data_IF_018098031232
#
_entry.id   IF_018098031232
#
_cell.length_a   1.000
_cell.length_b   1.000
_cell.length_c   1.000
_cell.angle_alpha   90.00
_cell.angle_beta   90.00
_cell.angle_gamma   90.00
#
_symmetry.space_group_name_H-M   'P 1'
#
loop_
_entity.id
_entity.type
_entity.pdbx_description
1 polymer ?
#
# COMPACT_ATOMS: atom_id res chain seq x y z
N UNK A 1 -12.24 -23.66 -8.18
CA UNK A 1 -12.93 -23.28 -9.65
C UNK A 1 -12.93 -24.10 -9.93
N UNK A 2 -13.97 -24.58 -10.94
CA UNK A 2 -14.33 -25.36 -11.66
C UNK A 2 -13.18 -25.38 -12.86
N UNK A 3 -12.82 -26.77 -13.44
CA UNK A 3 -12.03 -26.91 -14.36
C UNK A 3 -12.01 -26.01 -15.51
N UNK A 4 -13.16 -26.32 -16.21
CA UNK A 4 -13.38 -25.59 -17.45
C UNK A 4 -13.76 -24.00 -16.90
N UNK A 5 -13.68 -23.66 -16.49
CA UNK A 5 -13.39 -21.86 -16.06
C UNK A 5 -12.27 -21.77 -16.00
N UNK A 6 -10.92 -22.35 -15.31
CA UNK A 6 -9.96 -22.12 -15.25
C UNK A 6 -9.19 -22.17 -16.43
N UNK A 7 -9.62 -22.53 -17.62
CA UNK A 7 -10.05 -22.75 -19.15
C UNK A 7 -10.07 -21.67 -19.82
N UNK A 8 -11.12 -21.49 -19.29
CA UNK A 8 -12.19 -20.16 -20.18
C UNK A 8 -10.93 -18.79 -19.53
N UNK A 9 -10.73 -18.23 -18.43
CA UNK A 9 -9.69 -17.64 -18.01
C UNK A 9 -8.17 -17.65 -18.19
N UNK A 10 -7.73 -18.60 -18.62
CA UNK A 10 -6.73 -18.79 -19.40
C UNK A 10 -6.84 -18.67 -20.53
N UNK A 11 -7.81 -18.78 -21.35
CA UNK A 11 -8.08 -18.61 -23.02
C UNK A 11 -8.49 -17.04 -23.05
N UNK A 12 -9.23 -16.55 -22.33
CA UNK A 12 -9.35 -14.63 -21.98
C UNK A 12 -8.36 -14.00 -21.94
N UNK A 13 -6.92 -14.32 -21.58
CA UNK A 13 -5.47 -13.64 -21.20
C UNK A 13 -5.69 -13.94 -19.59
N UNK A 14 -6.03 -14.12 -18.68
CA UNK A 14 -5.98 -14.99 -17.60
C UNK A 14 -4.26 -15.22 -17.64
N UNK A 15 -4.39 -15.73 -15.96
CA UNK A 15 -3.05 -16.93 -15.95
C UNK A 15 -3.52 -17.73 -15.22
N UNK A 16 -2.96 -18.67 -15.50
CA UNK A 16 -2.96 -20.16 -14.97
C UNK A 16 -1.73 -20.69 -14.97
N UNK A 17 -1.31 -20.49 -13.36
CA UNK A 17 0.05 -21.59 -13.40
C UNK A 17 0.11 -22.48 -12.68
N UNK A 18 0.90 -23.41 -12.68
CA UNK A 18 0.95 -24.53 -11.51
C UNK A 18 2.42 -24.77 -11.45
N UNK A 19 2.96 -25.34 -10.14
CA UNK A 19 4.09 -25.42 -9.60
C UNK A 19 4.36 -27.15 -9.77
N UNK A 20 5.30 -27.76 -9.93
CA UNK A 20 5.52 -28.97 -10.36
C UNK A 20 7.14 -29.23 -9.54
N UNK A 21 6.48 -30.65 -8.87
CA UNK A 21 8.08 -31.10 -8.17
C UNK A 21 7.77 -32.70 -8.79
N UNK A 22 8.60 -33.07 -9.70
CA UNK A 22 8.69 -34.00 -10.62
C UNK A 22 7.48 -34.24 -11.09
N UNK A 23 6.23 -35.51 -10.91
CA UNK A 23 5.08 -35.16 -11.65
C UNK A 23 3.43 -34.74 -10.55
N UNK A 24 4.07 -34.31 -9.60
CA UNK A 24 3.59 -34.03 -7.96
C UNK A 24 3.02 -32.23 -8.60
N UNK A 25 2.03 -32.06 -8.99
CA UNK A 25 1.87 -30.56 -8.70
C UNK A 25 1.39 -30.05 -7.07
N UNK A 26 2.63 -29.17 -7.25
CA UNK A 26 2.46 -28.67 -5.19
C UNK A 26 2.06 -27.55 -4.95
N UNK A 27 1.99 -26.50 -5.70
CA UNK A 27 0.89 -25.73 -5.86
C UNK A 27 0.13 -25.09 -7.50
N UNK A 28 -0.57 -23.98 -7.38
CA UNK A 28 -1.07 -23.01 -8.23
C UNK A 28 -1.10 -21.65 -7.79
N UNK A 29 -1.54 -20.66 -9.31
CA UNK A 29 -2.26 -19.78 -8.64
C UNK A 29 -3.13 -19.50 -9.93
N UNK A 30 -4.16 -18.66 -10.08
CA UNK A 30 -4.67 -18.17 -11.31
C UNK A 30 -5.39 -16.78 -10.72
N UNK A 31 -5.83 -16.49 -12.00
CA UNK A 31 -5.82 -14.54 -12.26
C UNK A 31 -6.47 -14.27 -13.26
N UNK A 32 -7.23 -13.58 -13.05
CA UNK A 32 -7.94 -12.59 -14.78
C UNK A 32 -8.31 -11.51 -14.78
N UNK A 33 -8.07 -10.40 -15.92
CA UNK A 33 -7.52 -9.56 -16.04
C UNK A 33 -8.95 -8.79 -15.40
N UNK A 34 -8.75 -7.32 -15.11
CA UNK A 34 -9.73 -6.48 -14.12
C UNK A 34 -9.66 -4.82 -14.51
N UNK A 35 -10.09 -4.21 -13.89
CA UNK A 35 -9.64 -3.03 -13.74
C UNK A 35 -10.00 -2.39 -12.39
N UNK A 36 -9.50 -1.65 -11.60
CA UNK A 36 -9.16 -1.31 -10.20
C UNK A 36 -9.09 0.12 -10.42
N UNK A 37 -10.05 0.84 -9.83
CA UNK A 37 -9.63 2.49 -10.03
C UNK A 37 -9.49 3.01 -11.51
N UNK A 38 -10.18 2.24 -12.56
CA UNK A 38 -9.70 2.78 -14.01
C UNK A 38 -8.24 2.13 -14.59
N UNK A 39 -7.99 1.43 -13.89
CA UNK A 39 -6.70 0.97 -14.26
C UNK A 39 -6.50 -0.50 -14.68
N UNK A 40 -5.82 -1.09 -15.53
CA UNK A 40 -5.72 -2.10 -15.91
C UNK A 40 -4.93 -3.18 -15.26
N UNK A 41 -6.07 -4.06 -14.29
CA UNK A 41 -5.01 -4.99 -13.62
C UNK A 41 -5.24 -6.24 -14.06
N UNK A 42 -4.22 -7.12 -13.75
CA UNK A 42 -4.69 -8.84 -13.07
C UNK A 42 -5.42 -8.76 -11.40
N UNK A 43 -6.54 -9.42 -11.42
CA UNK A 43 -6.69 -9.64 -10.38
C UNK A 43 -6.63 -11.13 -10.03
N UNK A 44 -6.00 -11.27 -9.27
CA UNK A 44 -5.67 -13.09 -8.23
C UNK A 44 -6.10 -13.42 -7.58
N UNK A 45 -7.08 -14.18 -8.32
CA UNK A 45 -8.41 -14.99 -7.55
C UNK A 45 -8.32 -16.05 -6.75
N UNK A 46 -7.31 -16.89 -6.84
CA UNK A 46 -6.70 -18.26 -6.26
C UNK A 46 -5.22 -18.66 -6.18
N UNK A 47 -4.26 -18.70 -5.15
CA UNK A 47 -3.68 -19.66 -5.34
C UNK A 47 -3.13 -20.43 -4.04
N UNK A 48 -2.34 -21.62 -4.43
CA UNK A 48 -2.60 -22.36 -3.20
C UNK A 48 -1.16 -23.30 -3.47
N UNK A 49 -0.36 -23.46 -1.83
CA UNK A 49 0.34 -24.29 -1.81
C UNK A 49 0.20 -25.40 -1.42
N UNK A 50 0.21 -26.80 -1.84
CA UNK A 50 0.03 -27.82 -0.87
C UNK A 50 0.96 -28.19 0.31
N UNK A 51 0.24 -28.16 1.68
CA UNK A 51 0.52 -28.03 3.17
C UNK A 51 1.73 -28.99 3.07
N UNK A 52 2.35 -30.01 3.25
CA UNK A 52 3.68 -30.62 2.95
C UNK A 52 4.82 -29.76 2.24
N UNK A 53 4.61 -29.16 1.26
CA UNK A 53 5.29 -27.69 1.03
C UNK A 53 5.30 -26.39 1.46
N UNK A 54 4.69 -26.12 1.88
CA UNK A 54 4.54 -24.90 2.58
C UNK A 54 6.06 -24.51 3.19
N UNK A 55 5.95 -22.76 3.03
CA UNK A 55 7.83 -22.37 3.41
C UNK A 55 8.89 -22.66 2.84
N UNK A 56 8.67 -23.27 2.01
CA UNK A 56 9.65 -24.03 0.92
C UNK A 56 9.82 -23.11 -0.23
N UNK A 57 9.59 -21.96 -0.20
CA UNK A 57 9.87 -20.82 -1.20
C UNK A 57 8.55 -20.77 -2.60
N UNK A 58 7.80 -22.05 -2.15
CA UNK A 58 6.88 -21.78 -4.04
C UNK A 58 5.79 -21.22 -4.21
N UNK A 59 5.31 -20.72 -3.06
CA UNK A 59 4.22 -19.46 -3.21
C UNK A 59 4.81 -18.14 -3.81
N UNK A 60 6.01 -17.83 -3.19
CA UNK A 60 7.20 -17.14 -3.75
C UNK A 60 7.21 -17.02 -5.11
N UNK A 61 7.86 -17.92 -5.96
CA UNK A 61 8.13 -18.90 -6.91
C UNK A 61 7.02 -18.45 -7.75
N UNK A 62 5.32 -18.84 -7.33
CA UNK A 62 4.35 -19.09 -8.10
C UNK A 62 4.39 -17.40 -8.39
N UNK A 63 4.48 -16.73 -7.35
CA UNK A 63 4.01 -15.29 -7.58
C UNK A 63 4.58 -14.23 -8.53
N UNK A 64 6.42 -14.56 -8.84
CA UNK A 64 7.36 -14.32 -9.62
C UNK A 64 6.56 -14.59 -11.20
N UNK A 65 6.38 -15.61 -11.33
CA UNK A 65 5.84 -16.43 -12.38
C UNK A 65 4.33 -15.37 -12.86
N UNK A 66 3.94 -15.22 -11.90
CA UNK A 66 2.85 -14.11 -12.20
C UNK A 66 2.88 -13.41 -12.19
N UNK A 67 3.77 -12.60 -12.06
CA UNK A 67 4.50 -11.04 -12.02
C UNK A 67 4.77 -11.32 -13.29
N UNK A 68 5.83 -12.06 -13.79
CA UNK A 68 6.48 -12.05 -15.38
C UNK A 68 4.96 -11.99 -16.35
N UNK A 69 4.24 -13.26 -16.34
CA UNK A 69 3.53 -13.11 -17.00
C UNK A 69 2.40 -12.18 -17.14
N UNK A 70 1.84 -11.14 -16.21
CA UNK A 70 1.61 -10.37 -15.99
C UNK A 70 2.29 -8.60 -16.68
N UNK A 71 3.53 -8.26 -16.42
CA UNK A 71 4.21 -7.98 -17.29
C UNK A 71 4.11 -8.12 -18.86
N UNK A 72 4.44 -9.19 -19.30
CA UNK A 72 4.22 -9.94 -20.52
C UNK A 72 3.34 -9.32 -20.83
N UNK A 73 1.87 -8.98 -20.24
CA UNK A 73 0.51 -8.64 -21.50
C UNK A 73 0.77 -7.01 -20.61
N UNK A 74 1.60 -6.11 -20.34
CA UNK A 74 1.67 -4.93 -20.12
C UNK A 74 0.93 -4.44 -19.02
N UNK A 75 0.71 -5.35 -17.94
CA UNK A 75 -0.34 -5.18 -16.76
C UNK A 75 0.91 -4.68 -15.81
N UNK A 76 0.83 -3.44 -15.48
CA UNK A 76 1.77 -3.54 -14.18
C UNK A 76 1.33 -3.75 -12.68
N UNK A 77 -0.02 -4.00 -12.45
CA UNK A 77 -0.71 -4.42 -11.17
C UNK A 77 -1.25 -5.18 -11.19
N UNK A 78 -1.12 -6.39 -9.71
CA UNK A 78 -1.94 -8.02 -9.66
C UNK A 78 -2.71 -6.96 -8.11
N UNK A 79 -3.79 -7.13 -7.77
CA UNK A 79 -4.49 -7.30 -6.86
C UNK A 79 -5.52 -8.31 -6.28
N UNK A 80 -5.71 -8.69 -5.12
CA UNK A 80 -6.25 -9.81 -4.89
C UNK A 80 -7.04 -9.14 -3.18
N UNK A 81 -7.82 -9.89 -2.54
CA UNK A 81 -8.42 -9.92 -1.19
C UNK A 81 -7.51 -11.01 -0.72
N UNK A 82 -7.69 -10.51 0.92
CA UNK A 82 -6.74 -11.63 1.95
C UNK A 82 -7.62 -11.24 3.31
N UNK A 83 -7.58 -12.42 3.95
CA UNK A 83 -8.06 -11.45 5.53
C UNK A 83 -6.82 -11.41 6.39
N UNK A 84 -7.19 -9.58 6.76
CA UNK A 84 -6.27 -8.96 7.91
C UNK A 84 -6.15 -9.96 9.27
N UNK A 85 -6.54 -10.07 9.45
CA UNK A 85 -5.88 -10.98 10.85
C UNK A 85 -5.36 -12.34 10.77
N UNK A 86 -4.95 -12.96 9.83
CA UNK A 86 -4.13 -13.83 9.40
C UNK A 86 -2.49 -13.38 9.28
N UNK A 87 -1.85 -13.21 10.19
CA UNK A 87 -0.07 -13.24 10.07
C UNK A 87 0.31 -13.53 9.16
N UNK A 88 0.25 -14.39 8.59
CA UNK A 88 0.86 -15.25 7.67
C UNK A 88 0.52 -14.55 6.46
N UNK A 89 -0.84 -14.02 5.80
CA UNK A 89 -1.23 -13.33 4.78
C UNK A 89 -0.50 -11.69 4.97
N UNK A 90 -0.23 -11.42 5.90
CA UNK A 90 -0.07 -10.01 6.28
C UNK A 90 1.22 -10.18 6.29
N UNK A 91 2.43 -10.98 6.58
CA UNK A 91 3.69 -10.93 6.49
C UNK A 91 3.86 -11.17 4.73
N UNK A 92 3.49 -12.28 4.20
CA UNK A 92 4.41 -12.47 2.84
C UNK A 92 3.27 -11.41 1.97
N UNK A 93 2.41 -10.76 1.89
CA UNK A 93 2.05 -9.43 1.64
C UNK A 93 3.02 -8.60 1.38
N UNK A 94 2.64 -7.76 2.58
CA UNK A 94 3.52 -6.94 3.10
C UNK A 94 5.40 -7.11 3.02
N UNK A 95 5.64 -7.79 3.71
CA UNK A 95 7.08 -8.34 3.98
C UNK A 95 7.66 -8.62 2.56
N UNK A 96 7.18 -9.97 2.32
CA UNK A 96 7.68 -10.38 0.70
C UNK A 96 7.69 -9.95 -0.77
N UNK A 97 6.57 -9.74 -0.10
CA UNK A 97 6.19 -9.19 -2.04
C UNK A 97 5.94 -7.56 -1.93
N UNK A 98 5.93 -6.85 -1.11
CA UNK A 98 6.32 -5.40 -0.24
C UNK A 98 4.80 -4.85 -1.36
N UNK A 99 3.81 -5.30 -1.37
CA UNK A 99 2.71 -4.53 -1.61
C UNK A 99 2.07 -3.59 -1.03
N UNK A 100 0.64 -2.91 -1.13
CA UNK A 100 -0.25 -1.82 -0.10
C UNK A 100 -1.49 -2.54 -0.19
N UNK A 101 -1.95 -1.81 1.30
CA UNK A 101 -3.57 -2.06 1.06
C UNK A 101 -3.95 -0.51 1.88
N UNK A 102 -4.89 -0.41 1.40
CA UNK A 102 -6.11 1.10 1.25
C UNK A 102 -7.37 1.32 1.79
N UNK A 103 -7.87 -0.42 1.31
CA UNK A 103 -9.42 -0.81 1.37
C UNK A 103 -9.82 -1.84 2.23
N UNK A 104 -10.78 -2.05 2.68
CA UNK A 104 -11.50 -3.21 3.79
C UNK A 104 -13.10 -3.29 2.96
N UNK A 105 -12.63 -4.48 2.87
CA UNK A 105 -14.01 -4.85 1.92
C UNK A 105 -14.59 -5.53 3.23
N UNK A 106 -15.82 -4.95 3.63
CA UNK A 106 -16.62 -5.49 4.21
C UNK A 106 -17.14 -6.64 3.96
N UNK A 107 -17.74 -8.01 4.68
CA UNK A 107 -18.66 -9.11 4.51
C UNK A 107 -18.26 -9.22 2.95
N UNK A 108 -17.23 -9.43 2.47
CA UNK A 108 -17.41 -9.58 1.34
C UNK A 108 -17.59 -10.63 0.51
N UNK A 109 -17.25 -11.69 1.30
CA UNK A 109 -17.86 -12.85 1.03
C UNK A 109 -19.19 -13.37 1.61
N UNK A 110 -19.94 -12.78 2.48
CA UNK A 110 -20.87 -13.06 3.20
C UNK A 110 -20.73 -14.17 4.15
N UNK A 111 -21.62 -15.24 4.14
CA UNK A 111 -21.41 -16.72 5.50
C UNK A 111 -21.00 -17.69 4.24
N UNK A 112 -19.66 -17.28 5.37
CA UNK A 112 -18.86 -18.69 4.98
C UNK A 112 -19.03 -20.15 5.70
N UNK A 113 -19.31 -20.60 5.15
CA UNK A 113 -19.30 -22.25 5.39
C UNK A 113 -18.48 -23.45 5.55
N UNK A 114 -16.70 -23.20 4.93
CA UNK A 114 -15.48 -24.04 4.88
C UNK A 114 -15.40 -23.65 6.47
N UNK A 115 -14.85 -24.79 7.01
CA UNK A 115 -14.13 -24.74 8.25
C UNK A 115 -13.11 -24.34 8.90
N UNK A 116 -12.34 -23.37 8.39
CA UNK A 116 -11.67 -22.26 8.38
C UNK A 116 -12.18 -20.76 8.88
N UNK A 117 -13.47 -20.69 7.93
CA UNK A 117 -14.06 -19.06 8.22
C UNK A 117 -15.49 -19.35 8.90
N UNK A 118 -15.91 -20.41 8.94
CA UNK A 118 -17.19 -20.92 9.83
C UNK A 118 -17.46 -19.67 11.02
N UNK A 119 -18.51 -19.08 11.43
CA UNK A 119 -19.27 -18.28 12.39
C UNK A 119 -18.48 -16.66 12.60
N UNK A 120 -17.15 -16.76 11.82
CA UNK A 120 -16.61 -15.01 11.54
C UNK A 120 -16.82 -14.29 10.12
N UNK A 121 -17.01 -13.37 10.53
CA UNK A 121 -17.10 -11.82 9.72
C UNK A 121 -15.79 -12.38 8.25
N UNK A 122 -16.66 -12.18 6.94
CA UNK A 122 -15.59 -12.13 5.54
C UNK A 122 -15.17 -11.16 5.09
N UNK A 123 -14.71 -10.44 6.25
CA UNK A 123 -13.32 -9.05 5.77
C UNK A 123 -12.46 -9.39 5.69
N UNK A 124 -12.24 -8.63 4.04
CA UNK A 124 -10.72 -8.91 3.36
C UNK A 124 -10.52 -7.11 3.23
N UNK A 125 -8.58 -7.24 3.18
CA UNK A 125 -8.20 -6.33 2.66
C UNK A 125 -8.09 -6.24 1.30
N UNK A 126 -8.55 -5.72 0.53
CA UNK A 126 -8.06 -5.29 -0.85
C UNK A 126 -6.49 -5.04 -1.12
N UNK A 127 -6.03 -5.38 -1.37
CA UNK A 127 -4.10 -5.43 -1.30
C UNK A 127 -3.93 -5.47 -3.24
N UNK A 128 -3.06 -4.09 -3.06
CA UNK A 128 -2.29 -3.86 -4.36
C UNK A 128 -1.03 -4.16 -4.84
N UNK A 129 -0.43 -5.25 -5.40
CA UNK A 129 0.73 -5.11 -5.61
C UNK A 129 1.33 -4.59 -7.18
N UNK A 130 2.15 -3.64 -7.23
CA UNK A 130 2.56 -2.50 -7.84
C UNK A 130 3.71 -2.95 -8.16
N UNK A 131 4.18 -3.71 -9.59
CA UNK A 131 5.06 -5.03 -10.11
C UNK A 131 6.58 -4.43 -10.18
N UNK A 132 6.45 -2.91 -10.61
CA UNK A 132 7.50 -2.10 -11.06
C UNK A 132 7.88 -0.83 -10.00
N UNK A 133 7.20 -0.85 -8.73
CA UNK A 133 7.74 -0.31 -7.69
C UNK A 133 8.68 -0.75 -6.84
N UNK A 134 9.47 0.16 -6.71
CA UNK A 134 11.15 0.29 -5.94
C UNK A 134 10.88 -0.42 -5.02
N UNK A 135 9.85 -0.68 -3.74
CA UNK A 135 9.87 -1.59 -2.50
C UNK A 135 9.60 -2.52 -3.22
N UNK A 136 8.48 -3.22 -4.21
CA UNK A 136 8.42 -4.75 -4.92
C UNK A 136 9.42 -5.21 -5.78
N UNK A 137 10.42 -4.40 -6.18
CA UNK A 137 11.42 -4.54 -6.93
C UNK A 137 12.64 -5.49 -5.54
N UNK A 138 12.83 -4.50 -4.31
CA UNK A 138 13.71 -4.64 -3.26
C UNK A 138 13.27 -5.91 -3.05
N UNK A 139 12.33 -6.16 -2.55
CA UNK A 139 11.26 -7.40 -2.12
C UNK A 139 11.59 -9.11 -2.75
N UNK A 140 11.39 -8.59 -4.21
CA UNK A 140 12.04 -9.83 -4.85
C UNK A 140 13.55 -10.02 -5.26
N UNK A 141 14.45 -9.03 -4.84
CA UNK A 141 15.63 -9.13 -4.92
C UNK A 141 16.05 -9.80 -3.64
N UNK A 142 15.51 -10.26 -2.89
CA UNK A 142 15.56 -10.79 -1.53
C UNK A 142 15.70 -9.85 -0.22
N UNK A 143 14.92 -8.98 0.05
CA UNK A 143 15.04 -7.98 0.95
C UNK A 143 13.49 -8.56 1.69
N UNK A 144 13.36 -8.95 2.60
CA UNK A 144 12.45 -8.69 3.63
C UNK A 144 12.66 -7.26 4.10
N UNK A 145 11.41 -6.40 3.87
CA UNK A 145 11.07 -5.43 4.52
C UNK A 145 11.07 -5.75 6.00
N UNK A 146 11.49 -4.72 6.76
CA UNK A 146 11.92 -4.85 7.87
C UNK A 146 10.54 -5.09 8.94
N UNK A 147 10.29 -5.49 9.85
CA UNK A 147 9.24 -5.83 11.24
C UNK A 147 9.93 -4.77 12.45
N UNK A 148 9.09 -3.70 12.00
CA UNK A 148 9.37 -2.63 13.54
C UNK A 148 9.16 -3.62 14.94
N UNK A 149 10.25 -3.35 15.50
CA UNK A 149 10.64 -3.96 17.05
C UNK A 149 10.93 -2.60 17.88
N UNK A 150 10.75 -2.93 19.04
CA UNK A 150 11.28 -1.46 20.47
C UNK A 150 9.93 -0.41 20.09
N UNK A 151 10.40 1.09 20.62
CA UNK A 151 9.19 1.81 20.28
C UNK A 151 8.57 2.31 19.07
N UNK A 152 7.71 1.63 18.91
CA UNK A 152 6.59 2.02 18.05
C UNK A 152 6.33 3.14 17.58
N UNK A 153 6.97 3.41 16.60
CA UNK A 153 6.13 4.99 15.78
C UNK A 153 4.82 5.25 15.59
N UNK A 154 4.16 5.63 16.07
CA UNK A 154 2.76 6.10 16.44
C UNK A 154 2.06 6.09 17.22
N UNK A 155 0.56 6.09 17.30
CA UNK A 155 -0.75 5.88 18.25
C UNK A 155 -1.32 3.99 18.15
N UNK A 156 -1.70 4.03 18.60
CA UNK A 156 -2.79 2.78 19.00
C UNK A 156 -4.27 3.09 18.72
N UNK A 157 -4.59 2.76 17.45
CA UNK A 157 -6.02 2.44 17.27
C UNK A 157 -6.49 1.54 17.67
N UNK A 158 -6.13 0.37 17.74
CA UNK A 158 -6.22 -0.84 18.15
C UNK A 158 -5.31 -1.23 19.42
N UNK A 159 -5.25 -2.20 20.17
CA UNK A 159 -4.28 -2.63 20.64
C UNK A 159 -4.79 -3.90 21.30
N UNK A 160 -3.86 -4.74 21.50
CA UNK A 160 -4.02 -6.30 22.51
C UNK A 160 -3.30 -6.08 24.03
N UNK A 161 -4.90 -5.88 24.82
CA UNK A 161 -4.41 -5.92 26.43
C UNK A 161 -5.24 -7.13 27.07
N UNK A 162 -4.49 -8.10 27.82
CA UNK A 162 -5.62 -8.96 28.42
C UNK A 162 -5.88 -10.32 27.54
N UNK A 163 -5.48 -10.27 25.92
CA UNK A 163 -5.83 -10.85 24.95
C UNK A 163 -6.91 -10.43 24.60
N UNK A 164 -7.41 -9.54 24.91
CA UNK A 164 -8.42 -8.75 24.22
C UNK A 164 -8.47 -7.48 23.18
N UNK A 165 -9.12 -7.35 22.58
CA UNK A 165 -9.37 -6.09 21.41
C UNK A 165 -9.56 -5.07 22.39
N UNK A 166 -8.68 -3.80 22.37
CA UNK A 166 -9.13 -2.52 23.24
C UNK A 166 -9.13 -1.86 22.31
N UNK A 167 -9.75 -0.28 21.84
CA UNK A 167 -10.13 0.70 21.18
C UNK A 167 -8.49 1.59 21.71
N UNK A 168 -7.98 2.14 20.79
CA UNK A 168 -7.03 2.75 20.87
C UNK A 168 -7.53 4.77 20.80
N UNK A 169 -7.02 5.33 20.85
CA UNK A 169 -7.56 6.87 20.69
C UNK A 169 -6.59 7.40 19.89
N UNK A 170 -7.55 7.68 18.78
CA UNK A 170 -7.04 8.41 17.46
C UNK A 170 -6.54 9.24 17.11
N UNK A 171 -5.03 9.80 17.58
CA UNK A 171 -4.57 11.22 17.87
C UNK A 171 -3.75 11.27 16.33
N UNK A 172 -3.42 12.60 15.84
CA UNK A 172 -2.69 13.03 14.32
C UNK A 172 -1.14 12.98 15.07
N UNK A 173 -0.84 11.65 14.53
CA UNK A 173 0.91 11.02 14.30
C UNK A 173 1.00 11.25 13.22
N UNK A 174 2.44 10.78 12.97
CA UNK A 174 2.80 10.39 11.48
C UNK A 174 2.59 8.80 11.09
N UNK A 175 2.55 8.17 11.92
CA UNK A 175 1.57 6.74 12.23
C UNK A 175 0.91 6.02 12.88
N UNK A 176 -0.12 5.21 12.86
CA UNK A 176 -1.35 4.65 13.36
C UNK A 176 -1.16 3.37 13.43
N UNK A 177 -1.13 2.48 14.49
CA UNK A 177 -1.04 1.05 14.94
C UNK A 177 -1.93 0.52 14.84
N UNK A 178 -2.36 -1.38 14.62
CA UNK A 178 -3.59 -2.10 14.48
C UNK A 178 -3.17 -3.00 14.99
N UNK A 179 -2.66 -3.31 16.49
CA UNK A 179 -2.49 -4.95 17.22
C UNK A 179 -3.59 -5.98 16.98
N UNK A 180 -2.68 -6.94 16.39
CA UNK A 180 -3.50 -8.33 16.41
C UNK A 180 -3.13 -9.47 17.17
N UNK A 181 -3.95 -10.38 16.76
CA UNK A 181 -3.47 -12.03 17.43
C UNK A 181 -2.47 -12.39 16.77
N UNK A 182 -1.04 -13.05 16.78
CA UNK A 182 -0.45 -13.92 15.71
C UNK A 182 -1.02 -15.15 15.07
N UNK A 183 -2.03 -15.79 16.09
CA UNK A 183 -2.38 -16.76 15.41
C UNK A 183 -4.02 -16.82 15.89
N UNK A 184 -5.13 -15.60 15.19
CA UNK A 184 -6.18 -15.80 14.87
C UNK A 184 -7.00 -17.25 14.97
N UNK A 185 -6.78 -17.87 14.39
CA UNK A 185 -6.99 -19.15 14.28
C UNK A 185 -7.06 -20.23 15.45
N UNK A 186 -5.89 -19.83 16.56
CA UNK A 186 -5.74 -20.58 17.83
C UNK A 186 -7.04 -19.86 18.45
N UNK A 187 -6.77 -18.30 18.81
CA UNK A 187 -8.30 -17.70 19.22
C UNK A 187 -9.31 -18.26 18.87
N UNK A 188 -10.14 -18.30 17.59
CA UNK A 188 -11.03 -19.04 17.26
C UNK A 188 -11.17 -20.22 17.91
N UNK A 189 -10.20 -21.12 17.73
CA UNK A 189 -10.54 -22.69 18.79
C UNK A 189 -10.55 -22.88 19.81
N UNK A 190 -9.78 -21.63 20.57
CA UNK A 190 -10.67 -21.10 22.12
C UNK A 190 -11.83 -21.10 22.36
N UNK A 191 -11.78 -19.94 21.40
CA UNK A 191 -12.96 -18.80 21.93
C UNK A 191 -13.84 -17.85 20.83
N UNK A 192 -14.30 -18.77 20.19
CA UNK A 192 -15.32 -17.94 19.13
C UNK A 192 -15.98 -16.72 19.44
N UNK A 193 -16.33 -16.40 19.96
CA UNK A 193 -16.98 -15.45 20.58
C UNK A 193 -15.99 -13.63 20.43
N UNK A 194 -14.54 -14.05 21.01
CA UNK A 194 -13.19 -13.73 21.30
C UNK A 194 -12.66 -13.17 19.89
N UNK A 195 -12.92 -14.51 19.04
CA UNK A 195 -12.18 -14.16 17.81
C UNK A 195 -12.98 -13.45 16.76
N UNK A 196 -14.33 -13.55 16.70
CA UNK A 196 -15.39 -12.58 16.68
C UNK A 196 -15.33 -11.04 17.19
N UNK A 197 -14.87 -10.96 17.94
CA UNK A 197 -14.84 -9.56 18.93
C UNK A 197 -13.35 -9.22 17.66
N UNK A 198 -12.56 -9.70 18.04
CA UNK A 198 -11.37 -9.55 17.12
C UNK A 198 -11.41 -8.60 15.85
N UNK A 199 -11.77 -9.40 14.86
CA UNK A 199 -12.71 -8.70 13.81
C UNK A 199 -13.55 -7.71 13.27
N UNK A 200 -14.47 -7.18 14.61
CA UNK A 200 -15.23 -6.61 14.46
C UNK A 200 -14.59 -5.18 15.16
N UNK A 201 -13.87 -5.38 16.34
CA UNK A 201 -12.74 -4.60 16.67
C UNK A 201 -11.67 -3.79 15.84
N UNK A 202 -11.24 -4.77 14.93
CA UNK A 202 -10.27 -4.20 13.88
C UNK A 202 -11.12 -3.31 12.67
N UNK A 203 -12.30 -4.01 11.98
CA UNK A 203 -13.02 -3.08 11.61
C UNK A 203 -13.22 -2.28 11.36
N UNK A 204 -14.23 -1.52 13.11
CA UNK A 204 -14.22 -0.54 13.50
C UNK A 204 -12.85 0.45 13.70
N UNK A 205 -12.01 0.17 13.95
CA UNK A 205 -10.33 0.66 13.92
C UNK A 205 -9.63 1.30 12.99
N UNK A 206 -9.85 0.59 11.29
CA UNK A 206 -8.89 0.57 10.65
C UNK A 206 -9.96 1.66 9.20
N UNK A 207 -11.42 1.52 9.41
CA UNK A 207 -12.06 2.12 8.40
C UNK A 207 -11.93 3.47 8.48
N UNK A 208 -12.16 4.54 9.88
CA UNK A 208 -11.32 5.83 9.39
C UNK A 208 -10.52 6.35 8.68
N UNK A 209 -9.17 5.54 8.89
CA UNK A 209 -8.45 6.08 7.96
C UNK A 209 -8.21 5.33 7.27
N UNK A 210 -8.60 4.46 6.69
CA UNK A 210 -8.67 4.42 5.37
C UNK A 210 -9.91 5.07 4.46
N UNK A 211 -10.43 5.56 5.08
CA UNK A 211 -11.64 7.09 4.50
C UNK A 211 -10.76 7.95 4.34
N UNK A 212 -10.02 8.57 5.68
CA UNK A 212 -8.95 9.53 5.52
C UNK A 212 -7.47 9.40 4.11
N UNK A 213 -7.82 8.36 3.65
CA UNK A 213 -6.95 7.83 2.29
C UNK A 213 -4.96 7.27 3.36
N UNK A 214 -5.51 7.04 4.51
CA UNK A 214 -4.58 6.05 4.75
C UNK A 214 -4.10 4.47 4.60
N UNK A 215 -3.09 4.22 4.30
CA UNK A 215 -2.54 2.93 3.61
C UNK A 215 -1.55 2.43 4.47
N UNK A 216 -1.97 0.62 4.48
CA UNK A 216 -0.85 0.45 5.32
C UNK A 216 0.42 0.07 4.58
N UNK A 217 1.53 0.50 4.89
CA UNK A 217 2.47 0.36 4.70
C UNK A 217 3.86 -0.67 5.56
N UNK A 218 3.64 -1.08 6.94
CA UNK A 218 4.19 -2.12 7.32
C UNK A 218 3.71 -3.09 8.09
N UNK A 219 4.99 -3.90 8.72
CA UNK A 219 3.93 -4.52 10.03
C UNK A 219 5.56 -4.03 11.33
N UNK A 220 4.53 -4.27 11.94
CA UNK A 220 5.33 -4.30 13.27
C UNK A 220 4.95 -5.77 14.17
N UNK A 221 5.95 -5.64 15.42
CA UNK A 221 6.40 -6.59 16.33
C UNK A 221 6.23 -5.79 17.74
N UNK A 222 4.82 -5.43 18.65
CA UNK A 222 4.64 -4.80 19.80
C UNK A 222 5.02 -5.89 20.92
N UNK A 223 4.89 -7.22 20.77
CA UNK A 223 4.89 -8.29 21.65
C UNK A 223 5.05 -9.30 20.74
N UNK A 224 5.73 -10.46 22.14
CA UNK A 224 5.69 -12.08 20.97
C UNK A 224 4.40 -12.75 20.55
N UNK A 225 3.10 -12.30 20.89
CA UNK A 225 1.80 -13.36 20.64
C UNK A 225 1.17 -11.91 19.68
N UNK A 226 1.62 -11.12 19.44
CA UNK A 226 1.01 -9.93 18.73
C UNK A 226 1.81 -9.69 17.13
N UNK A 227 1.49 -9.15 16.58
CA UNK A 227 1.62 -7.85 15.40
C UNK A 227 1.25 -7.14 15.17
N UNK A 228 0.84 -5.89 14.85
CA UNK A 228 0.63 -5.08 14.41
C UNK A 228 0.61 -4.31 12.71
N UNK A 229 -0.04 -3.88 12.15
CA UNK A 229 -0.34 -3.01 11.04
C UNK A 229 -0.09 -1.64 11.63
N UNK A 230 0.91 -1.12 10.09
CA UNK A 230 1.50 0.30 10.73
C UNK A 230 0.67 1.17 9.72
N UNK A 231 -0.09 1.71 9.79
CA UNK A 231 -0.83 2.75 8.86
C UNK A 231 -0.01 4.39 8.59
N UNK A 232 0.44 4.26 7.70
CA UNK A 232 1.00 6.05 7.72
C UNK A 232 0.06 6.76 6.50
N UNK A 233 -0.37 7.76 6.65
CA UNK A 233 -0.70 8.98 5.92
C UNK A 233 -0.49 8.45 4.44
N UNK A 234 -1.47 9.42 3.39
CA UNK A 234 -1.57 9.22 2.42
C UNK A 234 0.32 10.75 1.81
N UNK A 235 0.78 9.90 1.02
CA UNK A 235 2.02 10.72 0.61
C UNK A 235 1.37 12.17 0.40
N UNK A 236 1.53 13.25 1.07
CA UNK A 236 1.30 14.23 0.16
C UNK A 236 2.05 15.01 -0.66
N UNK A 237 1.70 15.23 -1.65
CA UNK A 237 2.82 15.95 -2.78
C UNK A 237 2.79 17.02 -2.75
N UNK A 238 3.44 17.95 -2.98
CA UNK A 238 4.36 19.61 -2.99
C UNK A 238 4.16 19.46 -3.94
N UNK A 239 3.25 20.80 -4.59
CA UNK A 239 3.60 21.34 -5.56
C UNK A 239 4.53 23.40 -5.18
N UNK A 240 5.59 23.29 -5.69
CA UNK A 240 6.68 24.10 -5.71
C UNK A 240 7.20 24.74 -6.48
N UNK A 241 7.52 25.92 -5.70
CA UNK A 241 8.13 27.46 -7.11
C UNK A 241 9.51 27.90 -6.51
N UNK A 242 10.29 27.51 -7.63
CA UNK A 242 11.84 27.81 -7.32
C UNK A 242 12.00 29.16 -8.00
N UNK A 243 12.97 29.98 -7.70
CA UNK A 243 13.63 30.62 -7.94
C UNK A 243 15.21 30.14 -8.25
N UNK A 244 15.67 30.07 -9.85
CA UNK A 244 17.06 30.23 -10.07
C UNK A 244 18.35 31.03 -9.99
N UNK A 245 19.50 30.73 -10.27
CA UNK A 245 20.40 31.46 -10.10
C UNK A 245 20.23 32.91 -11.28
N UNK A 246 19.58 32.59 -12.16
CA UNK A 246 18.99 33.73 -13.19
C UNK A 246 17.98 34.85 -13.05
N UNK A 247 17.60 34.21 -11.62
CA UNK A 247 16.24 35.35 -11.19
C UNK A 247 15.16 34.38 -12.02
N UNK A 248 15.34 33.23 -13.01
CA UNK A 248 13.88 32.98 -13.55
C UNK A 248 13.22 31.92 -12.73
N UNK A 249 12.01 31.48 -12.53
CA UNK A 249 11.22 30.75 -12.10
C UNK A 249 11.21 29.14 -12.49
N UNK A 250 11.00 28.43 -11.45
CA UNK A 250 10.91 26.92 -12.09
C UNK A 250 9.48 26.32 -11.27
N UNK A 251 8.74 25.91 -11.97
CA UNK A 251 7.37 24.97 -10.87
C UNK A 251 7.75 23.57 -11.12
N UNK A 252 7.24 22.71 -9.98
CA UNK A 252 7.30 21.45 -10.11
C UNK A 252 6.72 20.88 -8.77
N UNK A 253 6.89 19.00 -8.95
CA UNK A 253 5.79 18.46 -7.92
C UNK A 253 7.02 17.29 -7.29
N UNK A 254 6.58 17.21 -6.13
CA UNK A 254 7.73 16.19 -5.65
C UNK A 254 6.87 15.72 -3.83
N UNK A 255 7.03 14.75 -3.18
CA UNK A 255 6.28 14.22 -2.21
C UNK A 255 7.45 14.03 -0.93
N UNK A 256 8.71 14.54 -1.52
CA UNK A 256 10.14 14.63 -0.89
C UNK A 256 10.93 15.94 -1.47
N UNK A 257 10.14 16.78 -0.51
CA UNK A 257 10.86 18.08 -0.95
C UNK A 257 12.00 18.79 -1.09
N UNK A 258 12.57 18.40 0.27
CA UNK A 258 13.94 18.93 0.93
C UNK A 258 14.84 17.65 0.00
N UNK A 259 14.55 16.48 0.10
CA UNK A 259 15.47 15.53 -1.24
C UNK A 259 15.31 16.39 -2.83
N UNK A 260 14.52 16.90 -3.06
CA UNK A 260 14.41 17.27 -4.27
C UNK A 260 14.86 18.52 -4.45
N UNK A 261 14.54 19.88 -3.73
CA UNK A 261 15.35 21.01 -3.64
C UNK A 261 16.94 20.25 -3.20
N UNK A 262 18.05 19.34 -2.78
CA UNK A 262 19.00 19.25 -2.86
C UNK A 262 19.55 18.91 -3.98
N UNK A 263 18.35 17.69 -4.64
CA UNK A 263 18.96 16.94 -6.29
C UNK A 263 18.75 18.15 -6.89
N UNK A 264 17.74 19.39 -7.08
CA UNK A 264 18.37 20.41 -7.98
C UNK A 264 19.27 21.42 -7.63
N UNK A 265 20.04 21.53 -6.74
CA UNK A 265 21.24 22.26 -6.20
C UNK A 265 22.42 21.40 -6.65
N UNK A 266 22.67 20.15 -6.48
CA UNK A 266 23.57 19.03 -7.13
C UNK A 266 23.43 19.08 -9.10
N UNK A 267 22.57 19.54 -9.09
CA UNK A 267 22.45 18.90 -10.57
C UNK A 267 22.04 17.97 -10.87
N UNK A 268 21.60 17.08 -10.22
CA UNK A 268 20.83 16.10 -10.36
C UNK A 268 19.23 16.13 -10.19
N UNK A 269 18.92 17.76 -10.64
CA UNK A 269 17.63 17.82 -10.47
C UNK A 269 16.79 17.94 -12.16
N UNK A 270 15.83 18.56 -12.69
CA UNK A 270 15.32 18.97 -13.99
C UNK A 270 16.68 19.37 -14.65
N UNK A 271 16.69 19.21 -16.01
CA UNK A 271 17.55 19.64 -16.89
C UNK A 271 17.62 21.33 -16.97
N UNK A 272 16.54 22.14 -16.93
CA UNK A 272 16.50 23.18 -16.73
C UNK A 272 16.56 24.06 -15.58
N UNK A 273 16.59 23.37 -14.09
CA UNK A 273 17.26 23.47 -13.20
C UNK A 273 18.64 23.43 -12.92
N UNK A 274 19.22 22.07 -13.65
CA UNK A 274 20.43 21.62 -13.70
C UNK A 274 21.66 22.82 -14.08
N UNK A 275 21.35 23.57 -15.14
CA UNK A 275 22.53 24.15 -15.82
C UNK A 275 22.08 25.89 -14.84
N UNK A 276 21.11 26.33 -13.77
CA UNK A 276 20.55 27.13 -13.24
C UNK A 276 20.23 27.26 -11.84
N UNK A 277 22.09 26.74 -11.47
CA UNK A 277 22.12 26.69 -9.78
C UNK A 277 22.56 27.69 -8.84
N UNK A 278 22.51 28.16 -7.54
CA UNK A 278 21.65 27.33 -6.79
C UNK A 278 20.01 27.58 -7.02
N UNK A 279 19.49 26.91 -6.99
CA UNK A 279 18.09 27.45 -6.52
C UNK A 279 17.46 27.81 -5.57
N UNK A 280 16.57 28.51 -4.78
CA UNK A 280 15.45 29.12 -4.22
C UNK A 280 14.38 28.20 -3.62
N UNK A 281 13.83 27.92 -2.60
CA UNK A 281 12.56 28.02 -2.95
C UNK A 281 11.79 29.13 -2.09
N UNK A 282 10.68 29.07 -3.31
CA UNK A 282 9.69 30.46 -2.72
C UNK A 282 9.01 29.92 -2.40
N UNK A 283 8.08 29.35 -2.44
CA UNK A 283 6.48 28.73 -2.14
C UNK A 283 6.21 27.06 -2.00
N UNK A 284 5.34 26.74 -1.42
CA UNK A 284 4.81 25.40 -1.63
C UNK A 284 3.54 24.98 -0.97
N UNK A 285 3.36 24.46 -1.55
CA UNK A 285 1.29 24.37 -1.37
C UNK A 285 1.59 22.50 -1.08
N UNK A 286 0.87 22.18 -0.11
CA UNK A 286 0.32 20.44 -0.05
C UNK A 286 -0.70 19.97 -0.39
N UNK A 287 -1.04 19.16 -1.25
CA UNK A 287 -1.99 18.03 -2.06
C UNK A 287 -2.20 16.80 -1.98
N UNK A 288 -2.85 16.51 -1.77
CA UNK A 288 -3.68 15.06 -1.56
C UNK A 288 -3.01 13.89 -1.74
N UNK A 289 -2.75 14.62 -3.42
CA UNK A 289 -2.36 13.54 -4.57
C UNK A 289 -1.47 13.72 -5.27
N UNK A 290 -0.78 12.81 -6.14
CA UNK A 290 -0.07 13.32 -7.55
C UNK A 290 -0.67 14.13 -8.75
N UNK A 291 -2.29 13.36 -8.47
CA UNK A 291 -2.87 13.85 -10.09
C UNK A 291 -3.15 15.24 -9.47
N UNK A 292 -3.33 15.43 -8.03
CA UNK A 292 -4.04 16.95 -7.83
C UNK A 292 -2.41 17.96 -7.76
N UNK A 293 -1.94 17.57 -7.01
CA UNK A 293 -0.37 18.14 -7.75
C UNK A 293 -0.24 18.61 -8.80
N UNK A 294 0.27 17.58 -9.70
CA UNK A 294 0.05 17.76 -11.30
C UNK A 294 -0.64 18.65 -12.21
N UNK A 295 -2.25 18.64 -11.51
CA UNK A 295 -3.25 19.63 -11.93
C UNK A 295 -2.70 21.34 -11.29
N UNK A 296 -2.28 21.28 -10.34
CA UNK A 296 -2.02 22.51 -9.54
C UNK A 296 -0.21 22.73 -10.65
N UNK A 297 0.43 21.96 -10.73
CA UNK A 297 1.56 22.20 -11.40
C UNK A 297 1.24 23.13 -12.51
N UNK A 298 0.07 22.15 -13.42
CA UNK A 298 -0.34 22.86 -14.60
C UNK A 298 -1.13 24.10 -14.59
N UNK A 299 -1.46 24.44 -13.60
CA UNK A 299 -2.07 25.61 -13.72
C UNK A 299 -1.18 26.96 -13.87
N UNK A 300 -0.21 26.37 -12.25
CA UNK A 300 0.89 27.34 -12.39
C UNK A 300 2.01 27.83 -12.95
N UNK A 301 2.06 26.47 -13.95
CA UNK A 301 3.14 26.75 -15.22
C UNK A 301 2.36 27.69 -16.51
N UNK A 302 1.11 28.11 -16.46
CA UNK A 302 0.10 28.70 -17.19
C UNK A 302 -0.07 30.46 -16.76
N UNK A 303 0.76 30.91 -15.41
CA UNK A 303 0.49 31.95 -14.47
C UNK A 303 1.50 32.50 -14.97
N UNK A 304 1.86 34.01 -15.15
CA UNK A 304 2.48 35.12 -15.49
C UNK A 304 3.57 35.13 -14.45
N UNK A 305 4.69 35.63 -14.57
CA UNK A 305 5.96 35.72 -13.73
C UNK A 305 4.91 36.59 -12.05
N UNK A 306 4.74 37.77 -12.38
CA UNK A 306 3.82 38.23 -11.66
C UNK A 306 3.11 37.94 -10.80
N UNK A 307 2.13 37.03 -11.52
CA UNK A 307 1.13 36.10 -10.53
C UNK A 307 1.85 35.21 -10.05
N UNK A 308 2.70 34.93 -10.31
CA UNK A 308 3.44 33.69 -9.35
C UNK A 308 3.98 34.30 -8.66
N UNK A 309 4.82 35.13 -8.13
CA UNK A 309 5.53 36.30 -7.23
C UNK A 309 4.26 37.14 -6.17
N UNK A 310 3.31 36.70 -6.91
CA UNK A 310 2.07 37.51 -5.98
C UNK A 310 1.46 36.43 -5.04
N UNK A 311 1.63 35.06 -5.04
CA UNK A 311 1.63 33.95 -4.49
C UNK A 311 2.35 33.58 -3.33
N UNK A 312 3.60 34.03 -3.75
CA UNK A 312 4.61 34.21 -2.71
C UNK A 312 4.61 35.62 -1.43
N UNK A 313 4.19 36.56 -1.81
CA UNK A 313 4.55 37.81 -1.33
C UNK A 313 3.42 38.20 -0.30
N UNK A 314 2.34 37.05 -0.12
CA UNK A 314 1.09 36.89 0.72
C UNK A 314 1.80 35.70 1.27
N UNK A 315 1.86 36.03 2.76
CA UNK A 315 2.21 34.76 3.30
C UNK A 315 0.90 33.84 4.27
N UNK A 316 0.60 32.84 3.69
CA UNK A 316 -0.60 31.71 4.34
C UNK A 316 -1.44 31.92 3.14
N UNK A 317 -1.07 32.60 1.95
CA UNK A 317 -2.03 32.43 0.46
C UNK A 317 -2.08 30.88 0.22
N UNK A 318 -3.21 30.11 0.21
CA UNK A 318 -3.49 29.06 -0.31
C UNK A 318 -3.94 29.44 -1.51
N UNK A 319 -3.44 28.35 -2.47
CA UNK A 319 -2.69 27.77 -3.99
C UNK A 319 -4.58 27.06 -4.61
N UNK A 320 -5.46 27.51 -4.68
CA UNK A 320 -6.68 26.86 -5.27
C UNK A 320 -6.95 25.70 -4.09
N UNK A 321 -6.80 26.25 -2.96
CA UNK A 321 -7.69 25.36 -1.97
C UNK A 321 -6.69 24.18 -1.27
N UNK A 322 -4.80 24.45 -2.02
CA UNK A 322 -3.76 23.96 -1.53
C UNK A 322 -3.27 24.56 -0.74
N UNK A 323 -3.22 24.29 0.76
CA UNK A 323 -2.38 24.81 1.85
C UNK A 323 -1.24 25.60 1.66
N UNK A 324 -0.44 26.30 2.19
CA UNK A 324 0.88 26.82 2.03
C UNK A 324 1.52 26.28 3.16
N UNK A 325 2.84 25.15 3.04
CA UNK A 325 3.34 25.02 3.71
C UNK A 325 5.03 25.84 4.58
N UNK A 326 4.66 26.75 3.45
CA UNK A 326 6.35 27.37 3.52
C UNK A 326 5.78 29.04 3.79
#
# INVERSE_FOLDING_TARGET
MPYNLLHAVEHAGGIVLCAYLAAEMVGFVASFQGTLHGKRIHWSHMAAVHPAFQGQGIGLALKRAQREAALGQGISAIAWTFDPLRWRNANFNFRVLGGTARTLLQEHYGEMTDGLNQGLVSDRFEFLWALKDRRTLRCLAGERLPLVQGPLPGVWALRAQGGQPEPGIPHPANSVLLELPLDIDAVRRADLGLARAWYLAFREAVQPWFRASWQVDGLARPQAETFAYVLVPPVAWVVYLLETADGTLYTGITNQLERRLQQHNQGKGARYTATRRPVSLLAAWQTANRAEASRLENLLKKRSRAQKLALVTEPGQDFQGAPRIL
#
